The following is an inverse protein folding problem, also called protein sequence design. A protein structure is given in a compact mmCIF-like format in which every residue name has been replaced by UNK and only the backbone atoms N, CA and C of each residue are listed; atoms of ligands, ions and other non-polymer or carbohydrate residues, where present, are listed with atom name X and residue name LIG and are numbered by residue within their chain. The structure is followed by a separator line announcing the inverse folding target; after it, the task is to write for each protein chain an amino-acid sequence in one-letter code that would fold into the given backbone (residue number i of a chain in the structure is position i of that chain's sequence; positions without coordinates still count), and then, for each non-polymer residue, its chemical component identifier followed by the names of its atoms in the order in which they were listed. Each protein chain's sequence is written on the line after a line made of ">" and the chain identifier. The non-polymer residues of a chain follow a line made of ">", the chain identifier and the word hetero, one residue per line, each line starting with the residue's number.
data_IF_487030989692
#
_entry.id   IF_487030989692
#
_cell.length_a   1.000
_cell.length_b   1.000
_cell.length_c   1.000
_cell.angle_alpha   90.00
_cell.angle_beta   90.00
_cell.angle_gamma   90.00
#
_symmetry.space_group_name_H-M   'P 1'
#
loop_
_entity.id
_entity.type
_entity.pdbx_description
1 polymer ?
#
# COMPACT_ATOMS: atom_id res chain seq x y z
N UNK A 1 -2.17 -3.45 10.84
CA UNK A 1 -1.61 -4.08 9.90
C UNK A 1 -1.33 -5.50 9.54
N UNK A 2 0.14 -5.57 9.97
CA UNK A 2 0.01 -6.95 9.83
C UNK A 2 -0.55 -8.34 9.73
N UNK A 3 -1.52 -8.54 10.67
CA UNK A 3 -2.08 -9.31 11.63
C UNK A 3 -3.73 -9.35 10.90
N UNK A 4 -4.29 -8.64 10.69
CA UNK A 4 -5.44 -8.60 9.57
C UNK A 4 -4.66 -8.81 8.24
N UNK A 5 -3.86 -8.31 7.86
CA UNK A 5 -2.65 -8.98 6.29
C UNK A 5 -2.74 -10.33 5.82
N UNK A 6 -2.42 -11.06 6.97
CA UNK A 6 -1.90 -12.41 7.33
C UNK A 6 -3.37 -13.43 7.55
N UNK A 7 -4.32 -12.79 8.09
CA UNK A 7 -5.64 -13.10 7.61
C UNK A 7 -6.23 -13.20 6.51
N UNK A 8 -6.60 -11.68 5.53
CA UNK A 8 -6.86 -11.67 4.34
C UNK A 8 -6.04 -12.28 3.45
N UNK A 9 -5.10 -12.62 2.81
CA UNK A 9 -4.04 -13.47 2.52
C UNK A 9 -4.01 -15.31 2.39
N UNK A 10 -4.47 -15.21 3.81
CA UNK A 10 -4.81 -16.32 4.06
C UNK A 10 -6.04 -16.95 3.51
N UNK A 11 -7.32 -16.37 3.86
CA UNK A 11 -8.65 -16.73 3.81
C UNK A 11 -9.14 -16.02 2.32
N UNK A 12 -8.88 -14.84 1.76
CA UNK A 12 -9.70 -14.63 0.38
C UNK A 12 -9.20 -15.54 -0.47
N UNK A 13 -10.23 -15.99 -1.60
CA UNK A 13 -10.93 -16.47 -2.64
C UNK A 13 -10.31 -15.44 -3.87
N UNK A 14 -9.01 -14.63 -3.91
CA UNK A 14 -9.30 -14.01 -4.65
C UNK A 14 -7.55 -14.08 -5.22
N UNK A 15 -7.24 -13.56 -6.58
CA UNK A 15 -5.71 -13.65 -7.35
C UNK A 15 -4.65 -12.60 -6.08
N UNK A 16 -5.21 -11.70 -6.00
CA UNK A 16 -4.46 -10.29 -6.16
C UNK A 16 -5.27 -9.37 -4.98
N UNK A 17 -4.68 -9.05 -3.46
CA UNK A 17 -4.67 -8.31 -2.82
C UNK A 17 -3.48 -6.69 -2.72
N UNK A 18 -4.51 -5.91 -2.66
CA UNK A 18 -3.92 -4.63 -2.68
C UNK A 18 -4.30 -3.78 -1.59
N UNK A 19 -3.25 -3.73 -0.77
CA UNK A 19 -2.76 -3.04 0.51
C UNK A 19 -3.46 -1.56 0.85
N UNK A 20 -4.41 -0.92 1.31
CA UNK A 20 -4.60 0.35 1.42
C UNK A 20 -4.38 0.90 2.35
N UNK A 21 -3.38 2.40 1.52
CA UNK A 21 -2.78 3.43 2.78
C UNK A 21 -3.19 4.33 2.33
N UNK A 22 -3.03 5.79 3.29
CA UNK A 22 -3.20 7.19 3.35
C UNK A 22 -2.00 7.61 3.06
N UNK A 23 -1.82 8.84 2.11
CA UNK A 23 -0.79 9.70 1.93
C UNK A 23 -1.27 11.11 2.75
N UNK A 24 -1.82 11.16 3.71
CA UNK A 24 -1.99 11.98 4.37
C UNK A 24 -1.53 11.68 6.25
N UNK A 25 -0.71 12.50 6.52
CA UNK A 25 -0.37 12.34 8.01
C UNK A 25 -1.07 12.83 8.74
N UNK A 26 -2.24 13.18 8.42
CA UNK A 26 -3.00 13.75 9.13
C UNK A 26 -4.20 13.00 9.75
N UNK A 27 -4.79 11.76 8.66
CA UNK A 27 -5.20 10.64 8.47
C UNK A 27 -4.69 9.47 9.94
N UNK A 28 -6.16 9.30 10.39
CA UNK A 28 -5.57 8.15 10.98
C UNK A 28 -4.88 6.98 10.21
N UNK A 29 -3.87 5.88 10.76
CA UNK A 29 -3.86 5.04 10.46
C UNK A 29 -2.32 5.60 9.19
N UNK A 30 -2.30 6.16 9.38
CA UNK A 30 -1.17 6.76 7.98
C UNK A 30 0.65 5.92 8.73
N UNK A 31 1.07 5.78 7.79
CA UNK A 31 2.66 5.13 8.06
C UNK A 31 3.30 5.73 7.32
N UNK A 32 4.40 5.86 8.25
CA UNK A 32 5.88 6.80 6.97
C UNK A 32 6.23 6.03 6.20
N UNK A 33 6.44 6.78 5.23
CA UNK A 33 7.19 5.50 3.66
C UNK A 33 8.00 4.75 3.88
N UNK A 34 9.02 5.36 4.80
CA UNK A 34 10.14 4.16 5.02
C UNK A 34 9.88 3.62 6.27
N UNK A 35 9.02 3.68 6.92
CA UNK A 35 8.56 2.19 8.07
C UNK A 35 7.71 1.72 7.55
N UNK A 36 7.01 2.07 6.07
CA UNK A 36 6.20 0.71 5.16
C UNK A 36 6.74 0.13 4.55
N UNK A 37 7.73 0.34 3.77
CA UNK A 37 8.84 -0.07 3.10
C UNK A 37 9.99 -1.69 4.12
N UNK A 38 10.18 -1.15 4.94
CA UNK A 38 10.86 -1.50 5.78
C UNK A 38 10.61 -2.50 6.83
N UNK A 39 9.47 -2.33 6.90
CA UNK A 39 8.17 -3.23 7.52
C UNK A 39 7.18 -3.94 6.91
N UNK A 40 5.94 -3.37 7.11
CA UNK A 40 5.07 -3.96 6.32
C UNK A 40 5.12 -4.95 5.13
N UNK A 41 5.75 -4.20 3.68
CA UNK A 41 5.83 -4.15 2.57
C UNK A 41 7.20 -5.49 1.92
N UNK A 42 7.88 -5.52 3.45
CA UNK A 42 9.18 -7.08 3.17
C UNK A 42 8.41 -7.97 3.35
N UNK A 43 7.65 -7.84 4.38
CA UNK A 43 6.28 -9.27 4.76
C UNK A 43 5.66 -9.83 3.46
N UNK A 44 4.68 -8.64 3.25
CA UNK A 44 3.81 -8.60 2.03
C UNK A 44 4.10 -9.21 0.93
N UNK A 45 5.21 -9.05 0.50
CA UNK A 45 5.44 -8.65 -0.87
C UNK A 45 6.06 -10.33 -1.17
N UNK A 46 6.09 -11.21 0.15
CA UNK A 46 6.40 -12.77 -0.11
C UNK A 46 4.92 -13.41 -0.25
N UNK A 47 4.11 -12.44 -0.18
CA UNK A 47 2.46 -13.38 -0.39
C UNK A 47 2.58 -13.37 -2.13
N UNK A 48 1.80 -14.70 -2.78
CA UNK A 48 1.96 -14.97 -4.17
C UNK A 48 0.47 -13.73 -4.46
N UNK A 49 -0.62 -13.77 -3.25
CA UNK A 49 -1.71 -12.40 -3.52
C UNK A 49 -1.34 -11.55 -2.69
N UNK A 50 -0.18 -10.86 -3.15
CA UNK A 50 0.20 -9.22 -3.14
C UNK A 50 -0.10 -8.91 -4.72
N UNK A 51 -1.02 -7.39 -4.30
CA UNK A 51 -1.15 -7.08 -5.69
C UNK A 51 -0.24 -6.15 -6.14
N UNK A 52 0.15 -5.20 -5.01
CA UNK A 52 0.49 -3.84 -4.38
C UNK A 52 -0.14 -2.94 -3.13
N UNK A 53 -0.24 -1.31 -3.66
CA UNK A 53 -0.76 -0.57 -2.87
C UNK A 53 -1.60 0.17 -3.66
N UNK A 54 -3.12 0.26 -2.61
CA UNK A 54 -4.04 1.38 -3.31
C UNK A 54 -3.69 2.65 -2.36
N UNK A 55 -3.00 3.69 -3.08
CA UNK A 55 -2.84 4.85 -2.18
C UNK A 55 -4.45 5.97 -2.07
N UNK A 56 -4.54 6.05 -1.20
CA UNK A 56 -5.40 7.07 -1.05
C UNK A 56 -5.18 8.49 -0.50
N UNK A 57 -5.24 9.61 -0.64
CA UNK A 57 -5.86 9.81 -2.43
C UNK A 57 -5.08 10.52 -3.39
N UNK A 58 -5.29 11.36 -4.19
CA UNK A 58 -4.08 11.21 -5.88
C UNK A 58 -3.57 12.84 -5.42
N UNK A 59 -4.42 14.06 -4.62
CA UNK A 59 -4.02 15.16 -3.99
C UNK A 59 -3.35 14.57 -2.65
N UNK A 60 -3.51 14.27 -2.13
CA UNK A 60 -2.72 14.14 -0.79
C UNK A 60 -1.41 13.36 -1.10
N UNK A 61 -1.40 12.55 -1.99
CA UNK A 61 0.05 11.79 -3.05
C UNK A 61 0.79 12.82 -3.42
N UNK A 62 -0.19 13.93 -4.31
CA UNK A 62 1.33 14.50 -5.37
C UNK A 62 1.55 15.58 -3.72
N UNK A 63 0.97 16.45 -2.87
CA UNK A 63 0.69 17.12 -1.52
C UNK A 63 2.39 16.98 -1.34
N UNK A 64 2.47 15.20 -0.65
CA UNK A 64 3.22 14.92 0.00
C UNK A 64 4.36 14.25 -0.49
N UNK A 65 4.39 13.77 -1.93
CA UNK A 65 5.32 13.16 -2.74
C UNK A 65 5.06 11.33 -1.57
N UNK A 66 4.32 10.76 -1.58
CA UNK A 66 4.05 9.91 -0.92
C UNK A 66 4.24 8.16 -1.75
N UNK A 67 3.79 7.90 -2.35
CA UNK A 67 3.94 7.23 -3.55
C UNK A 67 5.19 7.06 -4.33
N UNK A 68 5.60 8.68 -4.41
CA UNK A 68 7.06 8.33 -5.20
C UNK A 68 8.21 8.39 -4.40
N UNK A 69 8.15 8.51 -3.00
CA UNK A 69 8.78 8.14 -1.89
C UNK A 69 9.38 6.48 -1.64
N UNK A 70 8.03 5.73 -1.40
CA UNK A 70 7.88 4.19 -1.84
C UNK A 70 8.69 3.70 -3.07
N UNK A 71 8.21 4.11 -3.87
CA UNK A 71 8.89 3.71 -5.58
C UNK A 71 10.48 4.02 -5.37
N UNK A 72 10.81 5.03 -4.78
CA UNK A 72 12.65 5.00 -4.60
C UNK A 72 12.93 4.51 -3.58
N UNK A 73 12.48 3.77 -2.47
CA UNK A 73 12.83 3.14 -1.42
C UNK A 73 12.18 1.43 -1.60
N UNK A 74 11.45 1.25 -2.63
CA UNK A 74 11.44 -0.02 -3.20
C UNK A 74 10.97 0.05 -4.94
N UNK A 75 11.71 0.10 -5.70
CA UNK A 75 11.15 0.27 -7.18
C UNK A 75 10.63 -0.68 -7.62
N UNK A 76 9.99 -1.64 -7.15
CA UNK A 76 9.47 -2.92 -7.56
C UNK A 76 8.25 -3.01 -7.27
N UNK A 77 7.60 -1.96 -6.39
CA UNK A 77 6.14 -1.93 -5.78
C UNK A 77 5.57 -1.28 -6.78
N UNK A 78 4.14 -2.03 -6.92
CA UNK A 78 3.13 -1.22 -7.52
C UNK A 78 2.24 -0.68 -7.20
N UNK A 79 1.85 0.31 -7.53
CA UNK A 79 0.72 0.99 -6.85
C UNK A 79 -0.30 1.19 -7.63
N UNK A 80 -1.49 0.99 -7.15
CA UNK A 80 -2.71 0.43 -8.16
C UNK A 80 -3.41 2.18 -8.83
N UNK A 81 -3.26 2.19 -9.84
CA UNK A 81 -3.63 3.63 -10.96
C UNK A 81 -4.04 4.53 -10.28
N UNK A 82 -3.68 6.00 -9.91
CA UNK A 82 -4.26 6.74 -8.95
C UNK A 82 -5.60 7.42 -10.01
N UNK A 83 -6.62 6.61 -9.64
CA UNK A 83 -7.61 6.92 -10.75
C UNK A 83 -8.60 5.96 -11.34
N UNK A 84 -9.14 4.65 -10.44
CA UNK A 84 -9.91 4.01 -10.54
C UNK A 84 -11.22 4.61 -9.37
N UNK A 85 -11.70 5.34 -10.07
CA UNK A 85 -13.20 5.67 -8.88
C UNK A 85 -13.63 3.82 -8.69
N UNK A 86 -13.72 3.47 -7.86
CA UNK A 86 -14.30 2.26 -7.53
C UNK A 86 -15.64 2.72 -6.99
N UNK A 87 -16.46 2.55 -8.84
CA UNK A 87 -17.93 2.83 -8.48
C UNK A 87 -18.53 1.54 -7.17
#
# INVERSE_FOLDING_TARGET
>A
MKSAWDEWTAEAKVDKIFAGVTASKYDQGYVDADDLVSGFLRDAENSPKFGGLMVWYVYTDHESGYSARIKELNPTIQTAPSGVEVE
#
